data_IF_314154305518
#
_entry.id   IF_314154305518
#
_cell.length_a   1.000
_cell.length_b   1.000
_cell.length_c   1.000
_cell.angle_alpha   90.00
_cell.angle_beta   90.00
_cell.angle_gamma   90.00
#
_symmetry.space_group_name_H-M   'P 1'
#
loop_
_entity.id
_entity.type
_entity.pdbx_description
1 polymer ?
#
# COMPACT_ATOMS: atom_id res chain seq x y z
N UNK A 1 -13.41 -8.58 7.68
CA UNK A 1 -14.77 -7.88 7.39
C UNK A 1 -14.02 -7.15 5.79
N UNK A 2 -15.46 -7.70 4.58
CA UNK A 2 -14.95 -7.24 3.43
C UNK A 2 -14.75 -5.90 2.89
N UNK A 3 -13.64 -5.30 3.63
CA UNK A 3 -13.21 -3.87 3.05
C UNK A 3 -12.67 -3.74 1.78
N UNK A 4 -13.62 -3.34 0.74
CA UNK A 4 -12.92 -3.35 -0.71
C UNK A 4 -12.19 -1.83 -0.35
N UNK A 5 -10.97 -2.26 -0.74
CA UNK A 5 -10.16 -1.62 -0.99
C UNK A 5 -9.95 -1.39 -2.60
N UNK A 6 -9.76 -0.08 -2.99
CA UNK A 6 -9.28 0.09 -4.74
C UNK A 6 -8.05 0.46 -4.97
N UNK A 7 -7.09 -0.30 -5.54
CA UNK A 7 -5.60 0.21 -5.76
C UNK A 7 -5.72 1.40 -7.01
N UNK A 8 -4.83 2.14 -7.43
CA UNK A 8 -4.95 3.47 -8.16
C UNK A 8 -3.90 3.18 -9.27
N UNK A 9 -2.84 1.90 -8.82
CA UNK A 9 -1.89 1.01 -9.70
C UNK A 9 -0.95 2.26 -9.96
N UNK A 10 -1.01 3.18 -9.34
CA UNK A 10 0.30 4.28 -9.18
C UNK A 10 1.57 3.97 -8.21
N UNK A 11 1.73 2.58 -8.47
CA UNK A 11 3.08 2.31 -8.18
C UNK A 11 4.72 2.98 -8.11
N UNK A 12 4.95 3.63 -7.22
CA UNK A 12 5.92 4.52 -7.69
C UNK A 12 7.40 4.16 -5.83
N UNK A 13 8.58 3.58 -6.53
CA UNK A 13 9.67 3.81 -5.28
C UNK A 13 10.37 4.78 -5.15
N UNK A 14 10.39 5.20 -3.54
CA UNK A 14 10.63 6.08 -3.36
C UNK A 14 12.29 5.84 -2.38
N UNK A 15 13.33 6.10 -3.48
CA UNK A 15 15.07 5.52 -3.03
C UNK A 15 15.33 6.68 -2.22
N UNK A 16 15.20 7.48 -1.62
CA UNK A 16 15.51 7.99 -0.72
C UNK A 16 14.86 7.83 0.61
N UNK A 17 13.88 6.96 0.50
CA UNK A 17 13.16 6.37 1.83
C UNK A 17 12.95 4.59 2.00
N UNK A 18 13.85 4.38 0.86
CA UNK A 18 14.12 2.70 0.19
C UNK A 18 12.64 2.19 0.61
N UNK A 19 11.59 2.85 0.20
CA UNK A 19 10.29 2.87 0.40
C UNK A 19 9.63 2.66 -1.15
N UNK A 20 8.41 1.23 -1.47
CA UNK A 20 7.27 1.43 -2.24
C UNK A 20 5.86 2.27 -2.11
N UNK A 21 5.45 3.11 -2.26
CA UNK A 21 4.24 4.28 -2.23
C UNK A 21 3.79 4.29 -3.71
N UNK A 22 2.14 4.16 -3.16
CA UNK A 22 1.31 4.12 -4.04
C UNK A 22 -0.09 4.19 -3.60
N UNK A 23 -0.90 4.29 -4.17
CA UNK A 23 -2.57 5.11 -3.27
C UNK A 23 -3.69 4.07 -3.69
N UNK A 24 -4.79 3.97 -2.75
CA UNK A 24 -6.12 3.49 -2.92
C UNK A 24 -7.18 4.26 -2.51
N UNK A 25 -8.09 3.62 -2.80
CA UNK A 25 -9.70 4.21 -2.24
C UNK A 25 -10.05 3.47 -0.73
N UNK A 26 -10.03 3.60 -0.19
CA UNK A 26 -10.80 3.00 1.41
C UNK A 26 -12.36 3.93 1.53
N UNK A 27 -13.29 3.11 1.08
CA UNK A 27 -14.42 3.48 1.55
C UNK A 27 -14.85 5.64 1.03
N UNK A 28 -14.27 5.66 0.20
CA UNK A 28 -14.56 6.67 -0.82
C UNK A 28 -13.32 7.47 -0.56
N UNK A 29 -12.39 7.43 0.78
CA UNK A 29 -11.21 8.06 0.81
C UNK A 29 -9.96 7.37 0.13
N UNK A 30 -9.75 8.87 0.26
CA UNK A 30 -8.03 7.91 -0.91
C UNK A 30 -6.86 7.88 0.37
N UNK A 31 -6.26 7.08 0.35
CA UNK A 31 -5.67 6.67 1.34
C UNK A 31 -3.94 6.31 0.74
N UNK A 32 -3.09 6.61 1.02
CA UNK A 32 -1.65 6.66 0.64
C UNK A 32 -0.85 5.80 1.39
N UNK A 33 0.00 4.94 1.06
CA UNK A 33 1.06 3.54 0.86
C UNK A 33 2.12 3.99 1.24
N UNK A 34 2.66 3.42 2.06
CA UNK A 34 4.27 3.13 1.97
C UNK A 34 4.39 1.69 2.69
N UNK A 35 5.30 0.91 1.86
CA UNK A 35 5.62 -0.20 2.43
C UNK A 35 7.84 -0.21 2.48
N UNK A 36 7.82 -0.58 3.62
CA UNK A 36 9.78 -0.24 3.46
C UNK A 36 10.33 -1.28 2.77
N UNK A 37 10.60 -1.61 1.39
CA UNK A 37 11.48 -3.08 0.81
C UNK A 37 12.04 -2.48 0.04
N UNK A 38 13.04 -3.29 0.00
CA UNK A 38 14.16 -3.39 -1.50
C UNK A 38 13.54 -2.72 -2.51
N UNK A 39 14.23 -2.31 -3.55
CA UNK A 39 14.38 -2.05 -5.57
C UNK A 39 13.69 -2.96 -5.77
N UNK A 40 13.03 -3.16 -6.38
CA UNK A 40 12.52 -4.82 -7.31
C UNK A 40 11.94 -3.98 -8.30
N UNK A 41 12.25 -4.75 -9.99
CA UNK A 41 11.44 -4.09 -10.99
C UNK A 41 9.87 -4.14 -10.76
N UNK A 42 9.42 -3.36 -11.18
CA UNK A 42 7.87 -3.62 -11.14
C UNK A 42 7.04 -4.33 -11.94
N UNK A 43 6.44 -5.50 -11.72
CA UNK A 43 6.05 -6.42 -12.29
C UNK A 43 4.56 -6.60 -11.88
N UNK A 44 3.56 -7.26 -12.52
CA UNK A 44 2.40 -7.70 -11.65
C UNK A 44 2.56 -8.50 -10.13
N UNK A 45 3.23 -9.55 -10.18
CA UNK A 45 3.35 -10.55 -9.31
C UNK A 45 3.85 -9.37 -8.41
N UNK A 46 5.18 -8.37 -8.09
CA UNK A 46 5.24 -7.43 -7.21
C UNK A 46 3.85 -6.48 -6.55
N UNK A 47 3.17 -6.12 -7.58
CA UNK A 47 1.97 -5.62 -7.33
C UNK A 47 1.24 -6.16 -6.53
N UNK A 48 0.72 -7.60 -6.88
CA UNK A 48 -0.25 -8.36 -6.29
C UNK A 48 0.23 -8.51 -4.43
N UNK A 49 1.57 -8.71 -4.79
CA UNK A 49 2.35 -8.98 -3.07
C UNK A 49 2.24 -7.84 -2.43
N UNK A 50 2.37 -6.36 -3.05
CA UNK A 50 2.39 -5.06 -2.41
C UNK A 50 0.85 -4.85 -1.97
N UNK A 51 -0.44 -5.19 -2.31
CA UNK A 51 -1.83 -5.34 -2.48
C UNK A 51 -2.43 -6.33 -1.36
N UNK A 52 -1.95 -7.05 -1.61
CA UNK A 52 -1.91 -8.56 -0.24
C UNK A 52 -1.11 -7.95 1.05
N UNK A 53 -0.24 -7.32 1.18
CA UNK A 53 0.00 -6.88 2.50
C UNK A 53 -0.59 -5.81 2.99
N UNK A 54 -1.38 -5.15 2.58
CA UNK A 54 -2.09 -4.09 2.62
C UNK A 54 -3.53 -4.53 3.02
N UNK A 55 -4.16 -5.48 2.20
CA UNK A 55 -5.61 -6.24 2.18
C UNK A 55 -5.28 -7.18 4.00
N UNK A 56 -4.12 -7.72 3.74
CA UNK A 56 -4.04 -8.56 5.16
C UNK A 56 -4.07 -7.17 6.48
N UNK A 57 -3.15 -6.19 6.24
CA UNK A 57 -3.00 -5.44 7.11
C UNK A 57 -4.53 -4.21 7.67
N UNK A 58 -5.63 -4.42 6.77
CA UNK A 58 -6.57 -3.93 7.12
C UNK A 58 -7.60 -4.72 7.35
N UNK A 59 -7.39 -6.00 7.43
CA UNK A 59 -8.00 -7.01 8.20
C UNK A 59 -8.04 -6.73 10.40
N UNK A 60 -7.22 -6.55 10.04
CA UNK A 60 -7.00 -6.24 12.16
C UNK A 60 -6.85 -4.46 12.11
N UNK A 61 -6.36 -3.56 11.39
CA UNK A 61 -5.39 -2.21 11.47
C UNK A 61 -6.32 -1.35 10.41
N UNK A 62 -6.38 -0.10 10.90
CA UNK A 62 -7.12 1.43 9.92
C UNK A 62 -6.00 1.85 9.68
N UNK A 63 -5.97 2.98 8.71
CA UNK A 63 -5.10 3.68 8.28
C UNK A 63 -5.15 4.75 9.41
N UNK A 64 -4.03 5.24 9.59
CA UNK A 64 -3.87 6.60 10.36
C UNK A 64 -5.07 7.86 10.78
N UNK A 65 -4.60 9.02 11.27
CA UNK A 65 -5.79 9.64 11.01
C UNK A 65 -5.13 10.90 9.55
N UNK A 66 -4.38 11.03 9.17
CA UNK A 66 -4.30 11.37 7.78
C UNK A 66 -4.21 10.35 6.57
N UNK A 67 -4.94 9.10 6.47
CA UNK A 67 -5.03 8.09 6.10
C UNK A 67 -4.06 7.65 5.11
N UNK A 68 -3.07 7.48 5.85
CA UNK A 68 -1.76 6.79 5.43
C UNK A 68 -1.08 5.81 6.17
N UNK A 69 -0.87 4.38 5.40
CA UNK A 69 -0.39 3.09 6.01
C UNK A 69 1.07 3.40 5.90
N UNK A 70 1.76 2.88 7.04
CA UNK A 70 3.21 2.59 6.89
C UNK A 70 3.74 1.40 7.38
N UNK A 71 4.49 0.26 6.25
CA UNK A 71 4.67 -0.54 6.68
C UNK A 71 6.63 -0.84 6.88
N UNK A 72 6.64 -2.05 7.94
CA UNK A 72 8.04 -2.30 7.28
C UNK A 72 8.13 -4.03 7.11
N UNK A 73 8.46 -4.21 6.24
CA UNK A 73 8.60 -5.85 6.13
C UNK A 73 9.93 -6.20 6.06
#
# INVERSE_FOLDING_TARGET
MNQAILFNDDFQYIDAQSCWCFTGMLSGARITIYIQAPKRDITDALKFELEELIEDYLEDEEPDEDNIIRLTI
#
